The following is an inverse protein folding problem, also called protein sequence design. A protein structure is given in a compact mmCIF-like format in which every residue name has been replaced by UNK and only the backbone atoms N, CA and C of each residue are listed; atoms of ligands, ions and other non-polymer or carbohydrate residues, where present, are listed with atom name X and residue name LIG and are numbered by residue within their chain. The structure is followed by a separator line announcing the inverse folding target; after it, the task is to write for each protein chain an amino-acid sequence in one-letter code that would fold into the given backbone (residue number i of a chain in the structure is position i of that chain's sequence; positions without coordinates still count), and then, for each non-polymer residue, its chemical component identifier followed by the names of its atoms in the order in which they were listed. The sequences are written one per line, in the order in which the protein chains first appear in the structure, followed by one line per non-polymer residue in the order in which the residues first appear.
data_IF_390263894551
#
_entry.id   IF_390263894551
#
_cell.length_a   1.000
_cell.length_b   1.000
_cell.length_c   1.000
_cell.angle_alpha   90.00
_cell.angle_beta   90.00
_cell.angle_gamma   90.00
#
_symmetry.space_group_name_H-M   'P 1'
#
loop_
_entity.id
_entity.type
_entity.pdbx_description
1 polymer ?
#
# COMPACT_ATOMS: atom_id res chain seq x y z
N UNK A 1 11.49 29.15 21.15
CA UNK A 1 12.54 29.32 20.60
C UNK A 1 12.51 28.44 19.65
N UNK A 2 12.42 29.14 18.09
CA UNK A 2 12.41 28.50 16.71
C UNK A 2 13.54 27.25 16.44
N UNK A 3 13.52 26.29 16.36
CA UNK A 3 14.61 25.45 16.19
C UNK A 3 14.59 24.69 14.29
N UNK A 4 15.38 24.73 13.86
CA UNK A 4 15.60 24.01 12.71
C UNK A 4 14.90 22.31 13.02
N UNK A 5 13.94 22.21 11.83
CA UNK A 5 13.65 20.58 12.16
C UNK A 5 14.60 19.28 11.95
N UNK A 6 15.44 19.92 11.44
CA UNK A 6 16.95 18.57 11.65
C UNK A 6 17.71 18.47 12.70
N UNK A 7 18.01 20.00 13.22
CA UNK A 7 18.44 19.98 15.00
C UNK A 7 17.49 19.35 15.92
N UNK A 8 16.61 19.36 15.59
CA UNK A 8 15.19 19.05 16.45
C UNK A 8 15.24 17.56 16.59
N UNK A 9 15.00 16.81 15.56
CA UNK A 9 15.33 15.66 15.29
C UNK A 9 16.43 15.22 15.65
N UNK A 10 17.56 15.12 15.41
CA UNK A 10 18.83 14.78 15.96
C UNK A 10 18.67 14.87 17.17
N UNK A 11 18.37 16.05 17.85
CA UNK A 11 18.54 16.31 19.51
C UNK A 11 17.50 15.28 19.95
N UNK A 12 16.19 15.02 19.43
CA UNK A 12 15.25 14.09 20.12
C UNK A 12 15.49 12.73 20.08
N UNK A 13 16.32 12.51 18.76
CA UNK A 13 16.72 10.86 19.12
C UNK A 13 17.98 10.76 19.61
N UNK A 14 18.46 11.02 19.66
CA UNK A 14 20.03 11.57 20.91
C UNK A 14 19.43 11.12 22.49
N UNK A 15 18.28 11.74 22.93
CA UNK A 15 17.41 11.39 23.75
C UNK A 15 16.57 10.44 24.14
N UNK A 16 16.62 9.25 23.12
CA UNK A 16 16.06 8.14 23.03
C UNK A 16 14.32 8.09 22.26
N UNK A 17 14.45 9.03 21.33
CA UNK A 17 13.58 9.23 20.10
C UNK A 17 12.10 9.88 20.59
N UNK A 18 11.03 9.16 20.23
CA UNK A 18 9.89 9.55 20.08
C UNK A 18 8.81 8.63 20.50
N UNK A 19 7.81 8.62 21.26
CA UNK A 19 6.17 7.86 21.91
C UNK A 19 5.74 8.16 20.38
N UNK A 20 5.27 7.02 20.02
CA UNK A 20 4.01 7.28 19.65
C UNK A 20 3.03 8.60 19.65
N UNK A 21 2.84 8.76 20.74
CA UNK A 21 1.81 10.12 21.33
C UNK A 21 3.13 11.50 20.66
N UNK A 22 3.87 11.46 21.26
CA UNK A 22 4.69 12.50 20.86
C UNK A 22 4.62 12.58 19.85
N UNK A 23 5.13 11.45 18.85
CA UNK A 23 5.61 11.77 17.26
C UNK A 23 3.86 12.25 16.43
N UNK A 24 3.01 11.91 16.63
CA UNK A 24 1.36 12.16 16.64
C UNK A 24 1.63 13.75 17.08
N UNK A 25 1.44 14.29 18.30
CA UNK A 25 1.61 15.95 18.34
C UNK A 25 2.65 16.64 18.19
N UNK A 26 3.88 16.43 17.56
CA UNK A 26 4.66 17.44 17.33
C UNK A 26 4.64 16.78 15.14
N UNK A 27 4.01 15.90 15.05
CA UNK A 27 3.70 16.25 13.45
C UNK A 27 2.36 16.94 13.46
N UNK A 28 1.20 17.04 14.04
CA UNK A 28 -0.44 17.27 13.57
C UNK A 28 -0.09 18.82 13.25
N UNK A 29 0.29 20.11 13.81
CA UNK A 29 0.06 21.19 13.45
C UNK A 29 0.85 21.54 11.94
N UNK A 30 2.20 20.75 11.65
CA UNK A 30 2.36 21.16 10.42
C UNK A 30 1.35 20.11 9.41
N UNK A 31 0.59 19.32 9.75
CA UNK A 31 -0.20 18.57 8.52
C UNK A 31 -1.36 19.91 8.80
N UNK A 32 -1.46 20.02 9.76
CA UNK A 32 -3.04 20.61 10.23
C UNK A 32 -2.87 22.30 9.05
N UNK A 33 -0.97 22.84 9.38
CA UNK A 33 -1.12 24.22 8.56
C UNK A 33 -0.85 23.51 6.65
N UNK A 34 -0.67 22.46 6.31
CA UNK A 34 -0.74 22.16 5.16
C UNK A 34 -1.84 22.27 4.73
N UNK A 35 -2.89 21.54 5.65
CA UNK A 35 -4.61 21.26 5.06
C UNK A 35 -5.06 22.50 4.84
N UNK A 36 -4.84 23.75 5.61
CA UNK A 36 -4.93 24.95 5.56
C UNK A 36 -4.54 25.36 4.57
N UNK A 37 -3.09 25.39 3.87
CA UNK A 37 -3.26 26.15 2.42
C UNK A 37 -3.50 25.22 1.53
N UNK A 38 -3.80 23.61 1.68
CA UNK A 38 -4.89 23.34 0.74
C UNK A 38 -6.21 23.99 0.47
N UNK A 39 -6.86 23.46 1.28
CA UNK A 39 -8.14 24.35 1.22
C UNK A 39 -8.31 25.64 0.51
N UNK A 40 -7.61 26.36 0.59
CA UNK A 40 -7.00 27.67 -0.51
C UNK A 40 -6.36 27.68 -1.66
N UNK A 41 -6.56 26.34 -2.05
CA UNK A 41 -5.72 26.12 -3.28
C UNK A 41 -4.44 26.51 -3.51
N UNK A 42 -3.31 26.70 -2.26
CA UNK A 42 -2.20 26.53 -2.23
C UNK A 42 -1.60 25.15 -2.27
N UNK A 43 -0.12 25.06 -2.42
CA UNK A 43 0.81 24.28 -1.45
C UNK A 43 1.55 24.51 -0.68
N UNK A 44 2.24 23.66 0.46
CA UNK A 44 3.28 24.13 1.46
C UNK A 44 4.28 24.01 0.60
N UNK A 45 5.56 24.88 0.68
CA UNK A 45 6.89 25.04 -0.05
C UNK A 45 7.79 23.99 0.84
N UNK A 46 7.42 22.95 0.69
CA UNK A 46 8.42 21.78 1.57
C UNK A 46 9.03 21.04 0.59
N UNK A 47 10.26 22.11 0.24
CA UNK A 47 11.60 21.17 -0.41
C UNK A 47 12.31 21.23 0.65
N UNK A 48 12.21 20.13 0.99
CA UNK A 48 13.12 19.51 2.20
C UNK A 48 13.03 20.25 3.39
N UNK A 49 13.58 19.21 4.11
CA UNK A 49 13.53 19.79 5.96
C UNK A 49 14.17 21.36 6.55
N UNK A 50 14.52 21.86 5.27
CA UNK A 50 14.95 23.92 5.60
C UNK A 50 13.31 24.34 5.72
N UNK A 51 12.65 24.22 5.54
CA UNK A 51 11.26 24.69 4.93
C UNK A 51 10.17 24.62 6.25
N UNK A 52 10.79 23.46 7.08
CA UNK A 52 9.91 23.06 8.32
C UNK A 52 10.90 23.63 9.85
N UNK A 53 10.71 23.85 10.89
CA UNK A 53 10.91 24.56 11.96
C UNK A 53 10.19 23.58 13.53
N UNK A 54 10.68 23.63 14.38
CA UNK A 54 9.94 22.92 15.76
C UNK A 54 9.71 24.96 16.16
N UNK A 55 8.66 24.95 16.57
CA UNK A 55 8.22 25.62 17.96
C UNK A 55 7.01 25.63 18.69
N UNK A 56 6.74 26.14 20.01
CA UNK A 56 5.72 25.43 20.66
C UNK A 56 5.11 24.40 20.76
N UNK A 57 6.22 23.69 21.02
CA UNK A 57 5.78 21.92 20.65
C UNK A 57 5.74 21.55 19.95
N UNK A 58 5.48 22.13 18.83
CA UNK A 58 4.90 21.39 17.45
C UNK A 58 6.02 21.58 16.11
N UNK A 59 6.40 20.86 14.94
CA UNK A 59 6.34 21.39 13.90
C UNK A 59 5.22 22.48 12.88
N UNK A 60 6.28 23.11 12.68
CA UNK A 60 5.07 24.57 11.75
C UNK A 60 6.50 24.50 10.24
N UNK A 61 5.36 25.26 9.21
CA UNK A 61 6.40 25.42 8.22
C UNK A 61 7.01 27.10 8.45
N UNK A 62 8.43 27.17 8.08
CA UNK A 62 8.93 28.32 7.82
C UNK A 62 8.18 29.54 7.57
N UNK A 63 8.27 31.06 7.74
CA UNK A 63 7.86 32.01 7.41
C UNK A 63 7.54 32.41 5.55
N UNK A 64 6.05 32.06 5.53
CA UNK A 64 5.84 32.24 3.69
C UNK A 64 5.54 31.13 3.35
N UNK A 65 5.30 30.22 4.09
CA UNK A 65 5.62 28.24 3.55
C UNK A 65 4.04 28.32 2.91
N UNK A 66 3.44 28.88 1.80
CA UNK A 66 2.18 29.00 1.04
C UNK A 66 3.04 29.27 -0.41
N UNK A 67 2.77 28.53 -1.33
CA UNK A 67 3.46 28.86 -3.04
C UNK A 67 1.83 28.77 -3.55
N UNK A 68 1.95 29.16 -4.65
CA UNK A 68 1.19 28.52 -6.19
C UNK A 68 1.37 26.97 -6.24
N UNK A 69 0.78 26.02 -6.44
CA UNK A 69 1.07 24.84 -7.20
C UNK A 69 1.74 24.85 -8.47
N UNK A 70 2.60 24.08 -8.67
CA UNK A 70 3.45 23.89 -10.09
C UNK A 70 3.08 22.57 -10.87
N UNK A 71 2.62 23.09 -11.92
CA UNK A 71 2.49 21.43 -12.56
C UNK A 71 3.15 21.11 -14.07
N UNK A 72 3.74 19.59 -13.86
CA UNK A 72 4.40 19.38 -14.67
C UNK A 72 4.03 18.23 -15.23
N UNK A 73 2.83 17.35 -15.28
CA UNK A 73 2.08 16.06 -15.47
C UNK A 73 2.62 15.57 -16.68
N UNK A 74 3.52 16.22 -17.70
CA UNK A 74 4.12 14.91 -18.66
C UNK A 74 5.27 14.35 -18.40
N UNK A 75 5.98 15.45 -17.52
CA UNK A 75 7.11 14.25 -16.72
C UNK A 75 6.72 13.60 -16.33
N UNK A 76 5.46 14.27 -14.72
CA UNK A 76 5.12 12.87 -14.38
C UNK A 76 4.50 11.95 -14.84
N UNK A 77 3.48 11.44 -15.95
CA UNK A 77 3.34 10.59 -16.82
C UNK A 77 4.28 9.85 -17.28
N UNK A 78 4.81 10.69 -17.58
CA UNK A 78 6.64 9.82 -18.29
C UNK A 78 7.09 9.01 -17.16
N UNK A 79 7.95 9.64 -16.21
CA UNK A 79 8.31 9.04 -14.83
C UNK A 79 7.38 7.65 -14.41
N UNK A 80 5.90 7.80 -14.61
CA UNK A 80 5.63 6.99 -13.74
C UNK A 80 4.83 5.58 -14.69
N UNK A 81 5.08 5.66 -15.80
CA UNK A 81 4.99 4.80 -16.57
C UNK A 81 4.75 3.37 -16.39
N UNK A 82 5.67 3.03 -15.11
CA UNK A 82 5.69 1.95 -14.81
C UNK A 82 4.74 1.35 -13.72
N UNK A 83 3.84 1.72 -13.25
CA UNK A 83 2.65 1.24 -12.59
C UNK A 83 1.51 1.37 -13.62
N UNK A 84 1.33 1.88 -15.41
CA UNK A 84 0.53 1.78 -15.83
C UNK A 84 0.18 0.18 -16.26
N UNK A 85 0.96 -0.82 -15.68
CA UNK A 85 1.42 -1.83 -16.69
C UNK A 85 -0.19 -2.82 -16.03
N UNK A 86 -0.36 -3.74 -16.41
CA UNK A 86 -1.45 -5.23 -16.07
C UNK A 86 -0.56 -5.72 -14.52
N UNK A 87 0.21 -5.84 -14.11
CA UNK A 87 1.14 -6.27 -12.98
C UNK A 87 1.78 -4.90 -12.33
N UNK A 88 1.47 -4.94 -11.30
CA UNK A 88 2.47 -3.80 -10.51
C UNK A 88 3.78 -5.17 -9.61
N UNK A 89 4.65 -3.66 -10.17
CA UNK A 89 6.13 -4.18 -9.97
C UNK A 89 6.19 -3.38 -8.06
N UNK A 90 6.11 -3.89 -7.36
CA UNK A 90 6.28 -3.45 -6.18
C UNK A 90 7.76 -3.40 -5.34
N UNK A 91 8.60 -4.50 -6.15
CA UNK A 91 10.27 -3.97 -5.68
C UNK A 91 10.78 -4.26 -6.98
N UNK A 92 12.03 -3.64 -7.07
CA UNK A 92 12.81 -4.26 -8.06
C UNK A 92 14.66 -3.89 -7.46
N UNK A 93 15.87 -4.91 -7.38
CA UNK A 93 16.50 -4.66 -6.95
C UNK A 93 17.53 -5.93 -7.16
N UNK A 94 19.05 -5.64 -6.70
CA UNK A 94 19.90 -6.69 -7.25
C UNK A 94 20.26 -7.47 -6.06
N UNK A 95 20.67 -8.45 -6.62
CA UNK A 95 21.50 -9.71 -5.17
C UNK A 95 23.02 -9.30 -5.30
N UNK A 96 23.50 -9.17 -4.50
CA UNK A 96 25.47 -8.97 -4.31
C UNK A 96 25.78 -10.53 -4.00
N UNK A 97 26.08 -11.40 -4.05
CA UNK A 97 26.27 -12.36 -4.02
C UNK A 97 27.77 -12.07 -3.49
N UNK A 98 28.48 -12.44 -1.68
CA UNK A 98 30.20 -11.76 -1.96
C UNK A 98 30.20 -13.72 -1.48
N UNK A 99 31.12 -13.61 -2.58
CA UNK A 99 31.18 -15.42 -2.21
C UNK A 99 32.59 -16.03 -1.49
N UNK A 100 33.41 -15.06 -0.94
CA UNK A 100 33.67 -15.31 0.73
C UNK A 100 33.42 -15.65 1.73
N UNK A 101 32.21 -14.27 1.64
CA UNK A 101 31.50 -14.63 3.21
C UNK A 101 29.97 -15.69 2.91
N UNK A 102 29.93 -16.41 1.46
CA UNK A 102 28.17 -16.78 0.97
C UNK A 102 27.35 -15.53 1.56
N UNK A 103 27.36 -14.53 1.75
CA UNK A 103 26.28 -13.52 2.05
C UNK A 103 25.34 -12.79 1.15
N UNK A 104 23.99 -13.21 0.96
CA UNK A 104 23.73 -12.65 -0.38
C UNK A 104 23.08 -10.95 0.37
N UNK A 105 23.43 -9.72 -0.30
CA UNK A 105 22.18 -8.38 0.24
C UNK A 105 21.90 -8.27 -1.32
N UNK A 106 20.27 -8.18 -0.58
CA UNK A 106 19.54 -7.07 -1.35
C UNK A 106 19.48 -6.13 -1.83
N UNK A 107 20.00 -5.21 -2.74
CA UNK A 107 19.64 -3.72 -2.94
C UNK A 107 18.75 -3.36 -3.76
N UNK A 108 17.32 -2.44 -3.10
CA UNK A 108 16.39 -2.04 -4.15
C UNK A 108 16.79 -1.36 -5.14
N UNK A 109 16.12 -0.91 -6.07
CA UNK A 109 16.43 0.25 -7.26
C UNK A 109 15.99 1.28 -7.44
N UNK A 110 14.76 1.41 -5.63
CA UNK A 110 13.67 2.71 -5.60
C UNK A 110 14.36 3.67 -5.23
N UNK A 111 15.57 3.82 -4.70
CA UNK A 111 16.04 4.53 -3.51
C UNK A 111 17.05 5.04 -4.33
N UNK A 112 17.45 6.59 -4.69
CA UNK A 112 18.37 7.19 -5.73
C UNK A 112 19.67 6.31 -5.10
N UNK A 113 20.65 6.66 -6.41
CA UNK A 113 22.23 6.36 -6.05
C UNK A 113 22.68 8.18 -6.52
N UNK A 114 24.05 8.23 -6.10
CA UNK A 114 25.19 9.34 -6.39
C UNK A 114 24.76 9.84 -7.90
N UNK A 115 24.77 8.83 -9.18
CA UNK A 115 24.65 9.59 -10.48
C UNK A 115 23.05 10.20 -10.70
N UNK A 116 22.10 9.38 -10.04
CA UNK A 116 20.38 9.99 -9.83
C UNK A 116 20.47 11.27 -9.49
N UNK A 117 21.41 11.46 -8.38
CA UNK A 117 21.11 12.57 -7.54
C UNK A 117 21.67 14.08 -8.35
N UNK A 118 22.74 13.45 -9.38
CA UNK A 118 23.14 14.62 -10.14
C UNK A 118 22.72 14.81 -11.34
N UNK A 119 22.14 14.18 -11.61
CA UNK A 119 21.27 13.85 -13.20
C UNK A 119 19.87 13.86 -13.13
N UNK A 120 19.54 14.68 -13.97
CA UNK A 120 17.85 14.46 -14.37
C UNK A 120 17.34 13.18 -14.44
N UNK A 121 16.21 12.69 -13.04
CA UNK A 121 15.36 11.52 -13.27
C UNK A 121 14.78 10.72 -14.22
N UNK A 122 15.34 9.46 -14.39
CA UNK A 122 15.00 8.65 -15.60
C UNK A 122 13.58 7.78 -15.10
N UNK A 123 13.24 7.64 -14.07
CA UNK A 123 12.07 7.27 -13.19
C UNK A 123 12.00 7.46 -12.11
N UNK A 124 11.39 7.58 -10.88
CA UNK A 124 10.41 7.89 -9.95
C UNK A 124 11.25 6.92 -8.61
N UNK A 125 11.93 7.78 -7.85
CA UNK A 125 12.72 7.40 -6.87
C UNK A 125 12.42 8.39 -5.32
N UNK A 126 12.96 7.59 -4.41
CA UNK A 126 13.07 7.81 -2.66
C UNK A 126 14.36 8.97 -3.04
N UNK A 127 14.42 9.99 -2.59
CA UNK A 127 15.23 10.91 -1.98
C UNK A 127 15.79 11.10 -1.03
N UNK A 128 17.31 11.82 -0.61
CA UNK A 128 17.76 12.16 0.35
C UNK A 128 16.56 13.33 1.12
N UNK A 129 16.52 14.09 2.18
CA UNK A 129 16.67 15.48 2.68
C UNK A 129 15.10 16.13 2.46
N UNK A 130 14.08 14.80 2.55
CA UNK A 130 12.39 15.49 2.68
C UNK A 130 12.21 15.90 1.36
N UNK A 131 12.63 14.91 0.21
CA UNK A 131 12.37 15.75 -1.21
C UNK A 131 11.58 15.09 -1.60
N UNK A 132 10.54 15.15 -2.40
CA UNK A 132 9.50 14.61 -3.30
C UNK A 132 10.12 14.14 -5.00
N UNK A 133 10.05 12.88 -5.48
CA UNK A 133 11.05 12.88 -6.93
C UNK A 133 10.39 14.18 -7.83
N UNK A 134 8.68 14.17 -7.69
CA UNK A 134 7.84 15.26 -8.36
C UNK A 134 8.60 16.71 -8.70
N UNK A 135 8.82 17.06 -6.99
CA UNK A 135 9.77 18.31 -7.22
C UNK A 135 10.97 18.36 -8.15
N UNK A 136 11.73 17.47 -8.16
CA UNK A 136 13.05 17.49 -8.86
C UNK A 136 12.73 17.93 -10.27
N UNK A 137 11.28 17.05 -10.53
CA UNK A 137 10.89 17.54 -12.30
C UNK A 137 9.95 18.90 -12.39
N UNK A 138 10.13 19.34 -11.64
CA UNK A 138 8.79 20.47 -11.43
C UNK A 138 7.73 20.85 -11.63
N UNK A 139 7.17 19.69 -10.61
CA UNK A 139 6.17 19.43 -10.60
C UNK A 139 5.76 19.33 -8.88
N UNK A 140 5.01 20.17 -8.31
CA UNK A 140 4.65 20.38 -6.98
C UNK A 140 3.22 20.52 -6.07
N UNK A 141 2.26 19.92 -6.10
CA UNK A 141 0.49 19.70 -6.04
C UNK A 141 0.59 19.49 -4.26
N UNK A 142 -1.23 19.44 -4.16
CA UNK A 142 -1.11 18.75 -2.57
C UNK A 142 -0.87 17.85 -2.36
N UNK A 143 -0.61 16.76 -3.68
CA UNK A 143 -0.41 15.09 -3.39
C UNK A 143 1.28 14.96 -3.02
N UNK A 144 2.01 15.87 -3.40
CA UNK A 144 3.70 16.37 -3.78
C UNK A 144 4.14 16.46 -2.07
N UNK A 145 3.07 17.40 -1.35
CA UNK A 145 2.97 17.58 0.05
C UNK A 145 2.88 16.95 1.17
N UNK A 146 1.93 15.65 0.74
CA UNK A 146 1.64 14.91 1.54
C UNK A 146 2.39 13.36 1.48
N UNK A 147 3.28 13.07 0.14
CA UNK A 147 4.52 12.23 0.72
C UNK A 147 5.36 12.85 1.67
N UNK A 148 5.84 13.99 0.88
CA UNK A 148 6.86 14.92 2.46
C UNK A 148 6.54 14.58 3.36
N UNK A 149 4.98 15.38 3.73
CA UNK A 149 4.54 14.40 5.52
C UNK A 149 4.48 13.63 5.66
N UNK A 150 4.44 12.30 4.75
CA UNK A 150 4.89 11.15 5.48
C UNK A 150 5.96 10.31 5.49
N UNK A 151 7.00 11.17 4.94
CA UNK A 151 8.49 11.03 5.36
C UNK A 151 9.00 11.17 6.73
N UNK A 152 8.32 12.75 6.90
CA UNK A 152 8.52 13.56 8.31
C UNK A 152 7.77 12.56 9.80
N UNK A 153 6.61 11.97 9.00
CA UNK A 153 6.26 11.00 10.08
C UNK A 153 7.00 9.94 10.09
N UNK A 154 7.43 9.74 8.70
CA UNK A 154 8.56 8.32 9.10
C UNK A 154 9.72 8.74 10.26
N UNK A 155 10.59 9.74 9.86
CA UNK A 155 11.54 9.90 10.48
C UNK A 155 11.15 10.31 12.43
N UNK A 156 9.40 11.13 12.62
CA UNK A 156 9.46 10.85 14.11
C UNK A 156 9.35 9.49 14.37
N UNK A 157 7.77 8.86 13.81
CA UNK A 157 7.58 7.70 14.13
C UNK A 157 8.33 6.39 14.69
N UNK A 158 9.53 6.60 13.86
CA UNK A 158 10.60 5.22 13.62
C UNK A 158 11.73 5.61 14.29
N UNK A 159 12.13 7.41 14.44
CA UNK A 159 13.76 7.68 14.91
C UNK A 159 14.76 7.35 13.94
N UNK A 160 14.43 7.87 12.89
CA UNK A 160 15.10 7.59 11.39
C UNK A 160 15.56 8.97 10.87
N UNK A 161 16.58 9.45 10.86
CA UNK A 161 16.39 11.02 9.96
C UNK A 161 16.15 10.51 8.57
N UNK A 162 15.75 10.96 7.78
CA UNK A 162 16.39 10.44 6.64
C UNK A 162 17.09 11.63 5.21
N UNK A 163 18.01 11.88 5.76
CA UNK A 163 19.13 13.09 5.22
C UNK A 163 20.16 12.58 4.53
N UNK A 164 20.21 11.15 4.15
CA UNK A 164 21.29 10.59 3.89
C UNK A 164 20.78 9.09 3.18
N UNK A 165 21.83 8.62 1.74
CA UNK A 165 21.06 7.82 1.25
C UNK A 165 20.77 6.65 1.90
N UNK A 166 21.98 6.17 2.62
CA UNK A 166 21.46 4.99 3.54
C UNK A 166 20.44 4.57 4.73
N UNK A 167 19.58 6.24 5.12
CA UNK A 167 18.71 6.11 6.11
C UNK A 167 17.85 5.56 5.24
N UNK A 168 17.64 6.25 4.05
CA UNK A 168 16.24 5.75 3.53
C UNK A 168 16.41 4.57 2.79
N UNK A 169 17.64 4.14 2.21
CA UNK A 169 17.30 2.61 1.93
C UNK A 169 16.95 1.74 3.04
N UNK A 170 17.56 1.81 4.11
CA UNK A 170 16.90 1.17 5.46
C UNK A 170 15.50 1.45 5.48
N UNK A 171 15.12 2.45 5.71
CA UNK A 171 13.54 2.76 5.65
C UNK A 171 12.82 2.14 4.55
N UNK A 172 13.48 2.41 3.14
CA UNK A 172 12.79 1.68 2.39
C UNK A 172 12.36 0.33 2.43
N UNK A 173 13.53 -0.42 2.83
CA UNK A 173 13.40 -2.04 2.68
C UNK A 173 12.65 -2.56 3.76
N UNK A 174 12.34 -1.68 4.94
CA UNK A 174 11.61 -1.57 6.25
C UNK A 174 9.89 -1.51 6.02
N UNK A 175 9.65 -0.61 4.80
CA UNK A 175 8.77 0.31 4.57
C UNK A 175 7.00 -0.62 4.59
N UNK A 176 6.84 -1.37 3.85
CA UNK A 176 5.97 -2.31 3.70
C UNK A 176 6.11 -3.11 5.33
N UNK A 177 6.94 -3.37 5.93
CA UNK A 177 7.01 -4.45 6.87
C UNK A 177 8.47 -3.83 8.00
N UNK A 178 7.53 -2.60 9.19
CA UNK A 178 8.15 -1.75 9.28
C UNK A 178 8.75 -2.79 10.83
N UNK A 179 8.01 -4.05 11.62
CA UNK A 179 8.50 -4.29 12.42
C UNK A 179 9.47 -5.07 13.04
N UNK A 180 10.33 -5.55 11.94
CA UNK A 180 11.53 -6.75 11.97
C UNK A 180 12.35 -5.51 12.82
N UNK A 181 12.60 -3.71 12.15
CA UNK A 181 13.44 -3.19 12.64
C UNK A 181 13.14 -1.88 13.85
N UNK A 182 11.45 -1.85 13.71
CA UNK A 182 10.50 -1.34 14.82
C UNK A 182 9.59 -1.67 15.43
N UNK A 183 9.92 -2.56 16.02
CA UNK A 183 8.98 -3.50 16.87
C UNK A 183 8.06 -2.55 17.83
N UNK A 184 8.14 -1.71 18.28
CA UNK A 184 6.91 -0.84 19.14
C UNK A 184 6.78 0.05 18.25
N UNK A 185 6.94 0.38 16.88
CA UNK A 185 5.97 1.05 15.77
C UNK A 185 3.97 1.08 15.92
N UNK A 186 3.61 1.68 16.29
CA UNK A 186 2.61 1.88 16.16
C UNK A 186 1.70 0.97 14.99
N UNK A 187 1.03 0.35 15.23
CA UNK A 187 0.56 -0.50 13.47
C UNK A 187 0.03 0.96 12.28
N UNK A 188 -1.19 1.52 12.72
CA UNK A 188 -1.48 2.56 12.36
C UNK A 188 -0.85 3.56 12.04
N UNK A 189 0.34 3.94 12.47
CA UNK A 189 1.55 4.80 12.11
C UNK A 189 2.60 4.20 10.77
N UNK A 190 2.81 3.38 10.83
CA UNK A 190 3.00 2.16 10.00
C UNK A 190 2.13 2.08 9.04
N UNK A 191 0.58 1.94 8.89
CA UNK A 191 0.16 2.21 7.52
C UNK A 191 0.45 3.04 6.96
N UNK A 192 -0.11 4.64 8.21
CA UNK A 192 -0.19 5.87 7.11
C UNK A 192 0.95 6.23 6.83
N UNK A 193 1.90 6.31 7.46
CA UNK A 193 3.58 6.35 6.44
C UNK A 193 3.27 5.30 5.22
N UNK A 194 3.20 4.28 5.22
CA UNK A 194 3.48 3.61 3.91
C UNK A 194 2.45 4.37 2.56
N UNK A 195 1.05 4.39 3.08
CA UNK A 195 0.07 4.91 2.12
C UNK A 195 0.17 6.78 1.78
N UNK A 196 0.84 7.35 2.92
CA UNK A 196 1.57 8.88 2.49
C UNK A 196 3.18 8.57 1.71
N UNK A 197 3.30 7.76 1.65
CA UNK A 197 5.05 7.40 0.63
C UNK A 197 5.07 6.73 -0.21
N UNK A 198 3.93 6.40 -0.55
CA UNK A 198 4.08 5.73 -2.21
C UNK A 198 4.35 6.85 -3.15
N UNK A 199 5.55 6.02 -4.03
CA UNK A 199 6.04 6.34 -5.05
C UNK A 199 4.60 6.78 -6.36
N UNK A 200 3.93 5.18 -6.77
CA UNK A 200 2.87 5.74 -7.26
C UNK A 200 1.90 6.82 -6.71
N UNK A 201 1.73 7.70 -7.67
CA UNK A 201 0.86 8.88 -7.19
C UNK A 201 -0.53 8.22 -6.90
N UNK A 202 -1.05 7.04 -7.77
CA UNK A 202 -2.44 6.52 -7.71
C UNK A 202 -2.91 5.80 -6.17
N UNK A 203 -1.64 5.84 -5.92
CA UNK A 203 -2.11 4.92 -4.88
C UNK A 203 -1.15 5.68 -3.41
N UNK A 204 -1.34 6.72 -3.50
CA UNK A 204 -0.78 7.58 -2.56
C UNK A 204 -2.14 8.21 -2.03
N UNK A 205 -2.35 8.12 -0.65
CA UNK A 205 -3.22 8.93 -0.19
C UNK A 205 -3.63 10.72 -0.25
N UNK A 206 -4.95 10.77 -0.90
CA UNK A 206 -5.13 12.14 -1.40
C UNK A 206 -5.79 12.72 -0.02
N UNK A 207 -6.42 12.51 0.79
CA UNK A 207 -7.55 12.55 1.63
C UNK A 207 -6.60 13.17 3.24
N UNK A 208 -5.92 14.55 3.19
CA UNK A 208 -5.19 14.52 4.27
C UNK A 208 -5.81 15.11 5.80
N UNK A 209 -7.28 15.34 5.07
CA UNK A 209 -8.26 15.32 6.60
C UNK A 209 -8.80 14.39 6.87
N UNK A 210 -8.46 12.94 6.62
CA UNK A 210 -8.95 11.75 7.25
C UNK A 210 -7.45 11.51 7.68
N UNK A 211 -6.47 11.86 6.84
CA UNK A 211 -5.31 11.22 7.75
C UNK A 211 -5.53 12.07 8.95
N UNK A 212 -5.46 13.36 8.93
CA UNK A 212 -5.41 13.81 10.03
C UNK A 212 -6.41 13.65 11.33
N UNK A 213 -7.93 13.20 10.84
CA UNK A 213 -8.74 12.65 12.01
C UNK A 213 -8.52 11.70 12.04
N UNK A 214 -7.91 10.38 11.59
CA UNK A 214 -7.29 9.00 11.87
C UNK A 214 -5.86 9.03 13.06
N UNK A 215 -5.21 10.01 12.76
CA UNK A 215 -4.19 10.18 13.63
C UNK A 215 -4.33 10.86 15.02
N UNK A 216 -5.51 12.17 14.89
CA UNK A 216 -6.10 12.41 16.40
C UNK A 216 -6.55 10.89 16.84
N UNK A 217 -7.53 10.45 15.87
CA UNK A 217 -8.08 9.28 16.85
C UNK A 217 -7.00 7.65 16.78
N UNK A 218 -6.06 7.82 16.99
CA UNK A 218 -5.08 6.66 16.69
C UNK A 218 -5.59 5.55 17.45
N UNK A 219 -5.97 5.39 18.78
CA UNK A 219 -6.41 4.12 19.47
C UNK A 219 -7.27 3.85 19.14
N UNK A 220 -8.23 4.15 18.24
CA UNK A 220 -9.49 3.70 18.06
C UNK A 220 -9.66 3.63 16.67
N UNK A 221 -8.69 3.13 15.98
CA UNK A 221 -8.27 3.55 14.26
C UNK A 221 -8.41 1.98 14.11
N UNK A 222 -8.85 1.54 12.85
CA UNK A 222 -9.44 0.11 12.59
C UNK A 222 -7.34 -0.02 11.61
N UNK A 223 -7.10 -1.09 11.32
CA UNK A 223 -5.54 -1.24 10.72
C UNK A 223 -5.41 -2.30 9.82
N UNK A 224 -5.33 -1.96 8.65
CA UNK A 224 -5.06 -3.56 7.73
C UNK A 224 -4.49 -4.28 8.18
N UNK A 225 -5.36 -5.10 7.65
CA UNK A 225 -4.65 -7.10 8.23
C UNK A 225 -3.46 -7.15 8.01
N UNK A 226 -2.56 -6.52 7.32
CA UNK A 226 -1.21 -6.88 6.91
C UNK A 226 -0.09 -6.29 8.06
N UNK A 227 -0.50 -4.97 8.33
CA UNK A 227 -0.04 -4.28 9.21
C UNK A 227 0.02 -4.90 10.79
N UNK A 228 -1.45 -5.38 10.87
CA UNK A 228 -2.05 -6.00 12.11
C UNK A 228 -0.69 -7.51 12.13
N UNK A 229 -0.95 -7.63 11.26
CA UNK A 229 -0.02 -9.23 11.27
C UNK A 229 1.29 -8.94 11.65
N UNK A 230 1.86 -8.07 10.66
CA UNK A 230 3.47 -8.05 10.91
C UNK A 230 3.52 -7.42 12.40
N UNK A 231 2.99 -6.46 12.87
CA UNK A 231 3.14 -5.89 14.17
C UNK A 231 2.79 -6.95 15.41
N UNK A 232 2.44 -8.33 14.94
CA UNK A 232 2.63 -9.42 16.39
C UNK A 232 3.52 -10.88 16.09
N UNK A 233 4.45 -10.00 17.84
CA UNK A 233 5.39 -10.69 17.79
C UNK A 233 5.43 -12.45 17.53
N UNK A 234 5.46 -13.23 16.97
CA UNK A 234 5.92 -14.99 16.45
C UNK A 234 5.39 -15.43 14.73
N UNK A 235 5.07 -13.95 14.10
CA UNK A 235 4.61 -13.77 12.88
C UNK A 235 6.11 -13.20 12.26
N UNK A 236 7.09 -13.04 12.54
CA UNK A 236 8.48 -13.42 12.65
C UNK A 236 9.24 -14.07 11.88
N UNK A 237 8.80 -15.42 12.61
CA UNK A 237 9.60 -16.63 12.68
C UNK A 237 9.27 -17.63 11.53
N UNK A 238 10.46 -17.75 10.51
CA UNK A 238 10.33 -18.19 9.41
C UNK A 238 9.94 -20.10 9.69
N UNK A 239 9.61 -20.09 11.04
CA UNK A 239 9.05 -21.65 10.81
C UNK A 239 7.68 -21.78 10.60
N UNK A 240 7.30 -21.88 9.37
CA UNK A 240 6.20 -22.15 8.36
C UNK A 240 4.89 -22.88 9.21
N UNK A 241 5.01 -23.31 10.36
CA UNK A 241 3.87 -24.07 10.80
C UNK A 241 3.27 -22.65 11.90
N UNK A 242 3.87 -22.31 12.77
CA UNK A 242 3.38 -21.20 13.48
C UNK A 242 2.90 -20.07 12.83
N UNK A 243 3.50 -19.49 11.53
CA UNK A 243 2.71 -18.22 10.81
C UNK A 243 1.67 -18.53 10.20
N UNK A 244 1.25 -19.44 9.87
CA UNK A 244 0.00 -19.77 9.37
C UNK A 244 -1.20 -19.73 10.18
N UNK A 245 -0.75 -20.40 11.82
CA UNK A 245 -1.53 -20.63 12.65
C UNK A 245 -1.92 -19.32 13.49
N UNK A 246 -1.06 -18.11 13.80
CA UNK A 246 -0.91 -16.51 13.80
C UNK A 246 -2.09 -16.00 12.55
N UNK A 247 -1.69 -16.24 11.80
CA UNK A 247 -2.51 -15.71 10.47
C UNK A 247 -3.78 -16.21 10.79
N UNK A 248 -4.18 -17.52 10.75
CA UNK A 248 -5.49 -18.18 10.91
C UNK A 248 -5.98 -17.51 12.17
N UNK A 249 -5.56 -17.15 13.10
CA UNK A 249 -6.08 -16.78 14.22
C UNK A 249 -6.67 -15.56 14.43
N UNK A 250 -5.77 -14.57 13.85
CA UNK A 250 -5.87 -12.99 13.66
C UNK A 250 -7.24 -13.03 12.56
N UNK A 251 -7.09 -13.92 11.38
CA UNK A 251 -8.19 -13.78 10.55
C UNK A 251 -9.17 -14.56 11.59
N UNK A 252 -9.90 -15.03 12.37
CA UNK A 252 -10.67 -15.39 12.87
C UNK A 252 -11.11 -14.46 13.50
N UNK A 253 -9.96 -13.71 14.21
CA UNK A 253 -11.02 -12.70 15.36
C UNK A 253 -10.97 -11.63 14.51
N UNK A 254 -10.77 -11.01 13.47
CA UNK A 254 -11.62 -9.95 12.38
C UNK A 254 -12.53 -10.67 12.03
N UNK A 255 -12.77 -11.96 12.04
CA UNK A 255 -13.47 -12.46 10.93
C UNK A 255 -14.65 -13.13 11.74
N UNK A 256 -14.63 -13.33 13.13
CA UNK A 256 -15.24 -13.65 14.06
C UNK A 256 -16.86 -11.69 14.00
N UNK A 257 -16.25 -10.77 13.48
CA UNK A 257 -16.72 -9.94 13.65
C UNK A 257 -17.96 -10.10 12.21
N UNK A 258 -16.79 -10.50 10.98
CA UNK A 258 -18.16 -10.07 9.67
C UNK A 258 -17.90 -11.64 9.25
N UNK A 259 -17.27 -12.46 8.68
CA UNK A 259 -17.59 -14.03 7.97
C UNK A 259 -18.13 -14.94 8.11
N UNK A 260 -17.93 -16.00 9.33
CA UNK A 260 -18.28 -16.90 9.80
C UNK A 260 -19.81 -17.26 9.23
N UNK A 261 -20.37 -15.96 9.41
CA UNK A 261 -21.94 -15.94 9.38
C UNK A 261 -22.55 -15.99 7.29
N UNK A 262 -21.38 -15.37 7.03
CA UNK A 262 -21.68 -15.45 5.55
C UNK A 262 -20.89 -16.21 4.45
N UNK A 263 -21.61 -17.35 4.58
CA UNK A 263 -21.44 -18.22 3.74
C UNK A 263 -20.99 -18.41 2.26
N UNK A 264 -21.01 -16.82 1.33
CA UNK A 264 -21.07 -16.67 0.31
C UNK A 264 -19.30 -16.15 0.21
N UNK A 265 -18.71 -15.63 1.60
CA UNK A 265 -17.55 -15.59 1.09
C UNK A 265 -16.16 -16.38 1.74
N UNK A 266 -16.42 -17.24 2.39
CA UNK A 266 -15.84 -18.74 2.62
C UNK A 266 -16.38 -19.88 1.99
N UNK A 267 -15.25 -20.10 1.07
CA UNK A 267 -15.50 -21.22 0.37
C UNK A 267 -13.81 -22.62 1.14
N UNK A 268 -14.38 -23.23 1.78
CA UNK A 268 -13.79 -24.65 2.10
C UNK A 268 -13.00 -25.02 1.27
N UNK A 269 -12.04 -25.23 1.60
CA UNK A 269 -11.36 -26.04 0.12
C UNK A 269 -11.55 -27.54 0.25
N UNK A 270 -12.61 -27.60 -1.29
CA UNK A 270 -13.42 -28.85 -1.46
C UNK A 270 -14.80 -28.95 -1.55
N UNK A 271 -15.26 -27.74 -1.10
CA UNK A 271 -16.87 -27.42 -1.30
C UNK A 271 -16.76 -27.01 -2.67
N UNK A 272 -18.14 -27.62 -3.11
CA UNK A 272 -18.53 -27.72 -4.61
C UNK A 272 -19.94 -26.80 -4.53
N UNK A 273 -19.98 -26.15 -3.51
CA UNK A 273 -20.84 -24.89 -3.64
C UNK A 273 -21.03 -23.81 -4.52
N UNK A 274 -20.30 -23.14 -4.25
CA UNK A 274 -19.17 -21.74 -5.00
C UNK A 274 -18.14 -22.41 -5.80
N UNK A 275 -18.12 -20.91 -6.81
CA UNK A 275 -17.25 -21.32 -7.92
C UNK A 275 -16.60 -19.66 -7.96
N UNK A 276 -15.23 -19.59 -7.35
CA UNK A 276 -14.26 -18.49 -8.00
C UNK A 276 -13.73 -18.64 -9.72
N UNK A 277 -14.72 -17.62 -10.20
CA UNK A 277 -14.39 -17.66 -11.33
C UNK A 277 -12.76 -16.91 -11.88
N UNK A 278 -12.32 -16.29 -10.92
CA UNK A 278 -11.32 -15.57 -11.62
C UNK A 278 -10.06 -16.40 -11.01
N UNK A 279 -10.21 -17.10 -9.92
CA UNK A 279 -9.27 -18.41 -9.81
C UNK A 279 -8.89 -19.19 -11.18
N UNK A 280 -10.70 -20.09 -11.30
CA UNK A 280 -11.04 -20.71 -12.71
C UNK A 280 -10.27 -19.89 -13.94
N UNK A 281 -10.23 -19.15 -13.75
CA UNK A 281 -9.56 -18.41 -15.00
C UNK A 281 -8.30 -18.42 -15.32
N UNK A 282 -7.51 -18.41 -13.88
CA UNK A 282 -5.56 -18.41 -14.13
C UNK A 282 -5.60 -19.68 -14.64
N UNK A 283 -4.58 -20.00 -16.07
CA UNK A 283 -4.09 -21.27 -16.35
C UNK A 283 -3.24 -21.98 -15.36
N UNK A 284 -2.92 -22.76 -15.31
CA UNK A 284 -2.44 -23.83 -14.19
C UNK A 284 -1.04 -24.08 -15.00
N UNK A 285 -0.54 -23.65 -16.07
CA UNK A 285 0.44 -24.42 -16.73
C UNK A 285 1.97 -22.76 -17.34
N UNK A 286 1.77 -22.04 -16.48
CA UNK A 286 2.14 -20.65 -17.32
C UNK A 286 2.85 -19.59 -16.22
N UNK A 287 4.05 -18.89 -16.97
CA UNK A 287 4.54 -17.87 -16.13
C UNK A 287 3.17 -16.81 -16.14
N UNK A 288 3.30 -16.22 -14.72
CA UNK A 288 2.35 -15.28 -13.96
C UNK A 288 2.23 -13.51 -14.75
N UNK A 289 4.01 -13.50 -15.81
CA UNK A 289 4.41 -12.34 -16.34
C UNK A 289 3.51 -12.21 -17.72
N UNK A 290 3.58 -13.75 -18.47
CA UNK A 290 2.87 -13.82 -19.90
C UNK A 290 1.51 -13.88 -19.72
N UNK A 291 0.20 -13.47 -18.21
CA UNK A 291 -0.80 -13.68 -19.00
C UNK A 291 -1.51 -12.30 -18.85
N UNK A 292 -2.48 -12.24 -20.25
CA UNK A 292 -3.27 -10.98 -20.70
C UNK A 292 -4.12 -10.90 -19.71
N UNK A 293 -4.26 -9.22 -19.83
CA UNK A 293 -5.20 -9.64 -18.85
C UNK A 293 -6.82 -9.55 -19.15
N UNK A 294 -7.31 -9.66 -20.53
CA UNK A 294 -8.55 -10.04 -21.05
C UNK A 294 -8.83 -11.66 -20.64
N UNK A 295 -8.01 -11.93 -20.43
CA UNK A 295 -7.88 -13.78 -20.54
C UNK A 295 -8.13 -14.40 -19.03
N UNK A 296 -8.38 -13.10 -17.82
CA UNK A 296 -8.37 -13.05 -16.35
C UNK A 296 -9.86 -12.69 -16.16
N UNK A 297 -10.31 -13.45 -15.57
CA UNK A 297 -11.90 -12.77 -15.19
C UNK A 297 -12.06 -11.93 -14.04
N UNK A 298 -11.57 -11.00 -14.30
CA UNK A 298 -11.44 -9.71 -13.74
C UNK A 298 -12.51 -8.75 -13.29
N UNK A 299 -13.27 -7.93 -12.61
CA UNK A 299 -14.18 -6.73 -12.71
C UNK A 299 -13.30 -5.80 -13.48
N UNK A 300 -13.72 -5.63 -15.10
CA UNK A 300 -13.68 -4.57 -16.21
C UNK A 300 -14.70 -3.85 -16.60
N UNK A 301 -13.97 -2.91 -17.40
CA UNK A 301 -15.40 -1.90 -18.06
C UNK A 301 -16.44 -2.82 -19.02
N UNK A 302 -15.82 -3.86 -19.53
CA UNK A 302 -16.55 -4.49 -20.61
C UNK A 302 -17.18 -5.58 -19.74
N UNK A 303 -17.25 -6.22 -18.58
CA UNK A 303 -17.61 -7.41 -17.90
C UNK A 303 -18.57 -6.67 -16.96
N UNK A 304 -18.41 -5.13 -16.48
CA UNK A 304 -19.78 -3.94 -15.63
C UNK A 304 -20.75 -4.27 -16.72
N UNK A 305 -20.06 -3.78 -18.15
CA UNK A 305 -21.44 -3.70 -19.01
C UNK A 305 -21.99 -4.59 -19.35
N UNK A 306 -21.30 -6.15 -19.62
CA UNK A 306 -22.30 -6.65 -19.82
C UNK A 306 -23.65 -7.76 -18.77
N UNK A 307 -23.08 -7.69 -17.68
CA UNK A 307 -23.68 -8.09 -16.28
C UNK A 307 -24.54 -6.99 -16.01
N UNK A 308 -24.76 -5.70 -16.04
CA UNK A 308 -25.84 -4.57 -15.99
C UNK A 308 -26.45 -4.62 -17.07
N UNK A 309 -26.32 -5.24 -18.28
CA UNK A 309 -27.10 -5.15 -19.59
C UNK A 309 -28.01 -6.56 -19.30
N UNK A 310 -27.60 -7.23 -18.21
CA UNK A 310 -28.46 -8.73 -17.90
C UNK A 310 -27.69 -9.39 -19.28
N UNK A 311 -26.61 -9.32 -20.15
CA UNK A 311 -26.35 -10.06 -20.94
C UNK A 311 -25.70 -11.64 -20.61
N UNK A 312 -25.83 -12.33 -21.76
CA UNK A 312 -25.24 -13.95 -21.50
C UNK A 312 -23.91 -14.35 -21.99
N UNK A 313 -23.28 -14.30 -20.61
CA UNK A 313 -21.96 -14.57 -20.75
C UNK A 313 -21.17 -15.42 -21.35
N UNK A 314 -19.96 -15.93 -22.19
CA UNK A 314 -19.75 -17.28 -22.62
C UNK A 314 -18.33 -17.29 -21.69
N UNK A 315 -18.82 -18.13 -20.61
CA UNK A 315 -17.62 -18.79 -19.20
C UNK A 315 -16.59 -19.12 -20.50
N UNK A 316 -16.64 -19.57 -21.57
CA UNK A 316 -16.20 -20.63 -22.43
C UNK A 316 -14.61 -20.05 -22.99
N UNK A 317 -14.94 -18.20 -22.70
CA UNK A 317 -13.98 -17.23 -23.32
C UNK A 317 -13.19 -16.96 -22.19
N UNK A 318 -13.67 -17.14 -21.18
CA UNK A 318 -12.42 -16.89 -19.82
C UNK A 318 -11.97 -17.81 -18.87
N UNK A 319 -12.46 -19.05 -18.90
CA UNK A 319 -12.82 -20.62 -17.95
C UNK A 319 -11.46 -21.55 -19.02
N UNK A 320 -10.74 -22.18 -18.61
CA UNK A 320 -10.05 -23.15 -19.41
C UNK A 320 -10.63 -24.51 -18.80
N UNK A 321 -11.64 -24.83 -19.43
CA UNK A 321 -12.18 -26.27 -19.07
C UNK A 321 -11.62 -27.57 -19.28
N UNK A 322 -10.28 -27.20 -19.99
CA UNK A 322 -9.29 -28.48 -20.61
C UNK A 322 -8.48 -28.68 -19.57
N UNK A 323 -8.29 -28.06 -18.23
CA UNK A 323 -6.98 -28.06 -17.29
C UNK A 323 -7.89 -28.10 -16.56
N UNK A 324 -8.84 -27.35 -15.87
CA UNK A 324 -9.80 -26.98 -14.61
C UNK A 324 -10.98 -28.56 -14.88
N UNK A 325 -10.68 -29.78 -15.13
CA UNK A 325 -11.25 -30.54 -14.61
C UNK A 325 -12.78 -30.95 -13.93
N UNK A 326 -12.08 -30.13 -13.10
CA UNK A 326 -13.60 -30.01 -11.30
C UNK A 326 -14.75 -29.07 -12.55
N UNK A 327 -14.46 -28.19 -13.39
CA UNK A 327 -15.43 -26.92 -13.29
C UNK A 327 -16.51 -27.66 -14.11
N UNK A 328 -16.21 -28.50 -15.08
CA UNK A 328 -18.01 -28.86 -15.62
C UNK A 328 -18.33 -29.22 -14.76
N UNK A 329 -18.39 -30.08 -13.95
CA UNK A 329 -19.30 -31.10 -12.71
C UNK A 329 -19.49 -30.16 -11.72
N UNK A 330 -19.16 -28.99 -11.42
CA UNK A 330 -19.30 -27.99 -10.53
C UNK A 330 -20.19 -26.88 -10.70
N UNK A 331 -20.35 -26.82 -12.27
CA UNK A 331 -21.24 -25.53 -13.13
C UNK A 331 -22.50 -26.51 -13.20
N UNK A 332 -22.40 -28.01 -13.67
CA UNK A 332 -23.56 -28.59 -13.95
C UNK A 332 -24.64 -28.52 -12.16
N UNK A 333 -23.69 -28.60 -10.97
CA UNK A 333 -24.01 -28.63 -9.90
C UNK A 333 -24.83 -27.25 -9.69
N UNK A 334 -24.03 -26.23 -9.55
CA UNK A 334 -24.62 -25.06 -9.23
C UNK A 334 -25.81 -24.69 -10.61
N UNK A 335 -25.81 -25.32 -11.72
CA UNK A 335 -27.19 -24.72 -12.23
C UNK A 335 -28.47 -25.76 -11.83
N UNK A 336 -27.90 -26.99 -11.46
CA UNK A 336 -29.23 -27.95 -11.43
C UNK A 336 -30.01 -27.48 -9.99
N UNK A 337 -29.14 -27.01 -8.97
CA UNK A 337 -29.45 -26.62 -7.62
C UNK A 337 -30.21 -25.11 -7.62
N UNK A 338 -29.97 -24.35 -8.82
CA UNK A 338 -30.87 -23.05 -9.06
C UNK A 338 -31.66 -23.39 -9.90
N UNK A 339 -32.17 -24.33 -10.80
CA UNK A 339 -33.00 -25.14 -11.26
C UNK A 339 -34.25 -25.53 -10.51
N UNK A 340 -33.23 -26.20 -9.16
CA UNK A 340 -34.13 -27.11 -8.22
C UNK A 340 -35.44 -25.73 -7.47
N UNK A 341 -34.02 -24.84 -7.06
CA UNK A 341 -34.94 -23.99 -5.96
C UNK A 341 -35.59 -23.09 -6.62
N UNK A 342 -35.68 -22.56 -8.03
CA UNK A 342 -36.48 -22.18 -9.14
C UNK A 342 -37.82 -22.99 -8.96
N UNK A 343 -37.87 -24.36 -9.73
CA UNK A 343 -39.49 -25.33 -9.15
C UNK A 343 -39.67 -24.93 -8.04
N UNK A 344 -38.77 -25.15 -6.70
CA UNK A 344 -40.12 -25.51 -5.62
C UNK A 344 -40.27 -24.42 -4.70
N UNK A 345 -39.26 -23.26 -4.96
CA UNK A 345 -39.54 -21.64 -4.34
C UNK A 345 -40.10 -20.61 -5.41
N UNK A 346 -40.14 -20.75 -6.59
CA UNK A 346 -40.51 -19.95 -7.70
C UNK A 346 -39.39 -18.71 -8.01
N UNK A 347 -38.03 -18.71 -7.36
CA UNK A 347 -37.09 -17.38 -7.89
C UNK A 347 -35.59 -18.95 -7.48
N UNK A 348 -34.81 -18.17 -8.56
CA UNK A 348 -32.97 -18.90 -8.12
C UNK A 348 -32.54 -18.31 -6.93
N UNK A 349 -31.53 -18.65 -6.31
CA UNK A 349 -30.97 -18.37 -5.47
C UNK A 349 -29.56 -18.21 -5.95
N UNK A 350 -29.31 -18.18 -6.43
CA UNK A 350 -28.11 -18.22 -7.17
C UNK A 350 -27.73 -16.60 -7.49
N UNK A 351 -26.18 -16.10 -6.64
CA UNK A 351 -25.67 -15.07 -6.47
C UNK A 351 -24.28 -15.35 -7.30
N UNK A 352 -24.08 -14.10 -8.28
CA UNK A 352 -22.76 -13.20 -8.09
C UNK A 352 -22.43 -12.56 -7.04
N UNK A 353 -21.37 -12.58 -6.52
CA UNK A 353 -20.58 -11.82 -5.58
C UNK A 353 -19.49 -11.20 -6.25
N UNK A 354 -19.55 -9.61 -6.07
CA UNK A 354 -18.02 -9.28 -6.74
C UNK A 354 -17.05 -8.93 -5.33
N UNK A 355 -15.73 -9.54 -4.86
CA UNK A 355 -15.08 -9.42 -4.15
C UNK A 355 -13.84 -9.01 -4.63
N UNK A 356 -13.49 -8.33 -3.96
CA UNK A 356 -11.84 -7.31 -3.92
C UNK A 356 -10.76 -8.61 -3.52
N UNK A 357 -9.69 -9.14 -4.12
CA UNK A 357 -9.07 -10.33 -3.59
C UNK A 357 -7.67 -9.85 -3.68
N UNK A 358 -7.03 -9.55 -2.46
CA UNK A 358 -5.76 -8.87 -2.45
C UNK A 358 -4.46 -10.38 -2.35
N UNK A 359 -4.32 -10.90 -3.62
CA UNK A 359 -3.42 -11.63 -3.55
C UNK A 359 -1.92 -11.59 -3.01
N UNK A 360 -1.62 -12.12 -2.26
CA UNK A 360 0.17 -12.15 -1.92
C UNK A 360 0.61 -13.64 -2.17
N UNK A 361 1.57 -13.00 -3.33
CA UNK A 361 2.31 -14.82 -3.37
C UNK A 361 3.26 -14.79 -2.44
N UNK A 362 3.12 -15.72 -1.40
CA UNK A 362 3.60 -15.60 -0.33
C UNK A 362 4.95 -17.30 -0.59
N UNK A 363 5.83 -17.21 -1.71
CA UNK A 363 6.93 -18.05 -1.84
C UNK A 363 8.35 -17.27 -0.87
#
# INVERSE_FOLDING_TARGET
MTRPFAEFLESRIAMGGFTTEDAINVFLPLARQVLVLHQQGQVACLRGAKEIEFDEGGLGLTAGGGATPTHNDAEVDRLSRIWRGAVDVIDQGQWNHDIDSGNATYQTQWVANQEDLAAPLTRALYLPGYEAWEQRVGHHDPLTDTFVLGLVLASLAQGLPLFELDQVRLWQKYRRNPFPEWPDLHPLLAQTICRLTELDRQKREGDLAAVIAALENYREQTVDLEFDLGSVPGFRLEEGGSRRQVILTRLKERLFDLSRRNRLLHDPAGSLQSLDLTQASIPLSFDPLSIPADRIWVWNSELRREISKGQKISLGKHLNFTEAVYLPTLLDRVRLEARRDLTEYGFEQLRLVACYLNWCDIK
#
